data_IF_961742399558
#
_entry.id   IF_961742399558
#
_cell.length_a   1.000
_cell.length_b   1.000
_cell.length_c   1.000
_cell.angle_alpha   90.00
_cell.angle_beta   90.00
_cell.angle_gamma   90.00
#
_symmetry.space_group_name_H-M   'P 1'
#
loop_
_entity.id
_entity.type
_entity.pdbx_description
1 polymer ?
#
# COMPACT_ATOMS: atom_id res chain seq x y z
N UNK A 1 21.08 -4.76 -35.60
CA UNK A 1 20.74 -5.91 -34.90
C UNK A 1 20.15 -5.31 -33.38
N UNK A 2 19.18 -5.80 -33.10
CA UNK A 2 18.12 -5.10 -32.40
C UNK A 2 19.13 -4.55 -31.23
N UNK A 3 18.74 -3.45 -30.25
CA UNK A 3 19.19 -3.18 -29.22
C UNK A 3 19.00 -3.77 -28.17
N UNK A 4 20.17 -4.32 -27.76
CA UNK A 4 20.33 -5.36 -26.20
C UNK A 4 20.46 -4.53 -25.02
N UNK A 5 20.01 -5.09 -23.85
CA UNK A 5 19.91 -4.53 -22.73
C UNK A 5 20.66 -5.68 -21.71
N UNK A 6 21.43 -5.27 -20.38
CA UNK A 6 21.65 -6.71 -19.86
C UNK A 6 20.11 -6.85 -19.42
N UNK A 7 19.37 -5.90 -18.42
CA UNK A 7 17.85 -5.76 -18.13
C UNK A 7 16.97 -4.91 -18.56
N UNK A 8 15.79 -5.54 -18.46
CA UNK A 8 14.94 -4.49 -18.71
C UNK A 8 13.45 -4.45 -17.76
N UNK A 9 13.36 -3.25 -17.10
CA UNK A 9 12.16 -3.25 -15.75
C UNK A 9 11.23 -2.62 -16.27
N UNK A 10 9.90 -3.36 -16.26
CA UNK A 10 8.79 -3.22 -16.93
C UNK A 10 7.71 -2.26 -15.50
N UNK A 11 8.25 -1.08 -15.55
CA UNK A 11 6.61 -0.23 -14.68
C UNK A 11 8.11 0.54 -14.08
N UNK A 12 7.61 1.96 -13.94
CA UNK A 12 8.70 2.56 -12.95
C UNK A 12 7.78 3.50 -11.90
N UNK A 13 7.24 2.33 -11.05
CA UNK A 13 6.58 2.71 -9.69
C UNK A 13 7.81 2.00 -8.85
N UNK A 14 7.62 2.34 -7.16
CA UNK A 14 8.62 1.87 -6.13
C UNK A 14 9.51 1.01 -6.55
N UNK A 15 8.71 -0.31 -6.70
CA UNK A 15 9.36 -1.64 -7.11
C UNK A 15 10.31 -2.20 -8.23
N UNK A 16 9.76 -1.52 -9.49
CA UNK A 16 10.83 -1.12 -10.71
C UNK A 16 11.53 -0.38 -10.55
N UNK A 17 11.51 1.05 -10.04
CA UNK A 17 12.84 1.96 -9.99
C UNK A 17 13.66 1.68 -9.01
N UNK A 18 13.62 0.93 -7.65
CA UNK A 18 14.06 0.50 -6.74
C UNK A 18 15.32 -0.47 -7.32
N UNK A 19 14.75 -1.19 -8.29
CA UNK A 19 15.36 -2.54 -9.12
C UNK A 19 16.01 -1.60 -10.26
N UNK A 20 15.92 -0.54 -10.70
CA UNK A 20 16.54 -0.09 -11.88
C UNK A 20 17.40 0.62 -11.17
N UNK A 21 17.51 1.41 -10.34
CA UNK A 21 18.31 2.25 -9.45
C UNK A 21 19.92 1.45 -9.29
N UNK A 22 19.65 0.48 -8.03
CA UNK A 22 20.64 -0.66 -8.35
C UNK A 22 21.21 -0.84 -8.86
N UNK A 23 20.34 -1.40 -10.24
CA UNK A 23 21.16 -2.17 -11.41
C UNK A 23 22.20 -0.80 -11.94
N UNK A 24 21.31 -0.17 -12.21
CA UNK A 24 22.44 1.13 -12.96
C UNK A 24 23.23 1.73 -11.97
N UNK A 25 23.48 1.44 -10.75
CA UNK A 25 24.65 1.81 -9.74
C UNK A 25 25.80 0.71 -9.79
N UNK A 26 25.17 -0.52 -10.07
CA UNK A 26 26.33 -1.34 -10.53
C UNK A 26 26.82 -1.89 -11.18
N UNK A 27 26.55 -0.29 -12.55
CA UNK A 27 26.76 -0.40 -13.76
C UNK A 27 26.02 -1.32 -14.40
N UNK A 28 24.76 -2.24 -14.61
CA UNK A 28 24.25 -2.73 -15.57
C UNK A 28 23.82 -1.94 -16.63
N UNK A 29 23.17 -2.23 -17.85
CA UNK A 29 22.61 -1.67 -18.96
C UNK A 29 21.60 -1.67 -18.84
N UNK A 30 20.56 -0.78 -18.07
CA UNK A 30 19.03 -1.00 -17.57
C UNK A 30 18.08 -0.23 -18.42
N UNK A 31 17.08 -0.72 -19.22
CA UNK A 31 16.41 -0.04 -19.93
C UNK A 31 14.52 -0.04 -18.83
N UNK A 32 14.70 1.08 -18.27
CA UNK A 32 13.16 1.78 -17.50
C UNK A 32 12.05 1.61 -17.92
N UNK A 33 11.02 0.51 -18.27
CA UNK A 33 9.75 1.09 -19.38
C UNK A 33 8.72 1.80 -18.53
N UNK A 34 7.77 2.75 -18.49
CA UNK A 34 6.67 3.12 -17.89
C UNK A 34 5.51 3.48 -19.05
N UNK A 35 4.61 3.10 -18.84
CA UNK A 35 2.95 3.35 -19.47
C UNK A 35 3.04 4.77 -19.42
N UNK A 36 2.79 5.43 -18.58
CA UNK A 36 2.17 6.66 -17.99
C UNK A 36 3.35 7.75 -19.01
N UNK A 37 2.52 9.32 -18.80
CA UNK A 37 3.77 10.63 -19.53
C UNK A 37 4.79 10.70 -18.33
N UNK A 38 4.94 10.27 -17.20
CA UNK A 38 5.70 10.06 -16.27
C UNK A 38 6.06 9.25 -14.95
N UNK A 39 6.45 8.44 -14.38
CA UNK A 39 6.71 7.81 -13.28
C UNK A 39 5.91 8.43 -12.44
N UNK A 40 4.40 7.82 -11.64
CA UNK A 40 3.48 7.85 -10.66
C UNK A 40 2.16 8.36 -11.59
N UNK A 41 2.21 8.88 -12.91
CA UNK A 41 0.86 9.61 -13.19
C UNK A 41 -0.32 8.62 -13.30
N UNK A 42 -0.07 7.19 -13.27
CA UNK A 42 -1.20 6.46 -12.82
C UNK A 42 -1.50 6.00 -11.41
N UNK A 43 -0.60 6.23 -10.57
CA UNK A 43 -0.71 5.88 -9.34
C UNK A 43 -0.89 6.93 -8.06
N UNK A 44 -1.83 7.14 -7.56
CA UNK A 44 -2.01 7.93 -6.43
C UNK A 44 -1.99 7.41 -4.80
N UNK A 45 -1.93 6.00 -4.79
CA UNK A 45 -2.31 5.51 -3.51
C UNK A 45 -0.44 4.99 -2.57
N UNK A 46 -0.47 5.20 -1.70
CA UNK A 46 1.02 4.66 -0.53
C UNK A 46 1.18 6.28 -0.59
N UNK A 47 0.12 7.11 0.54
CA UNK A 47 0.52 8.95 0.72
C UNK A 47 1.29 8.56 1.76
N UNK A 48 1.80 7.21 2.54
CA UNK A 48 3.03 7.06 3.81
C UNK A 48 4.03 6.78 2.96
N UNK A 49 5.31 7.06 3.29
CA UNK A 49 6.57 6.17 2.64
C UNK A 49 7.64 6.12 4.52
N UNK A 50 8.08 4.95 4.49
CA UNK A 50 8.76 4.57 5.79
C UNK A 50 10.10 4.77 5.11
N UNK A 51 10.89 5.75 6.16
CA UNK A 51 12.49 6.26 5.51
C UNK A 51 12.97 4.89 5.85
N UNK A 52 13.48 3.59 6.45
CA UNK A 52 14.26 2.55 6.26
C UNK A 52 14.53 2.03 5.32
N UNK A 53 13.35 1.75 4.75
CA UNK A 53 13.73 0.88 3.25
C UNK A 53 13.79 1.64 1.51
N UNK A 54 13.64 2.74 2.00
CA UNK A 54 14.21 3.94 1.26
C UNK A 54 15.62 4.39 1.25
N UNK A 55 15.86 4.66 2.71
CA UNK A 55 17.40 4.89 3.11
C UNK A 55 18.29 3.54 2.82
N UNK A 56 17.85 2.51 2.62
CA UNK A 56 19.00 1.63 2.33
C UNK A 56 18.91 1.54 1.01
N UNK A 57 18.36 2.43 0.18
CA UNK A 57 18.63 2.74 -1.37
C UNK A 57 19.50 3.43 -1.74
N UNK A 58 18.98 4.60 -1.02
CA UNK A 58 19.58 6.30 -1.03
C UNK A 58 19.81 6.80 0.28
N UNK A 59 20.84 6.60 0.83
CA UNK A 59 21.15 7.46 2.34
C UNK A 59 20.21 8.76 2.25
N UNK A 60 20.24 9.04 3.10
CA UNK A 60 19.77 10.61 3.61
C UNK A 60 18.58 10.94 2.56
N UNK A 61 18.14 10.59 1.93
CA UNK A 61 17.20 10.83 0.79
C UNK A 61 16.60 11.75 0.72
N UNK A 62 15.93 11.74 2.27
CA UNK A 62 14.95 12.78 2.89
C UNK A 62 15.07 14.28 2.97
N UNK A 63 16.75 14.63 2.39
CA UNK A 63 17.08 15.60 2.28
C UNK A 63 16.72 16.84 1.00
N UNK A 64 16.53 15.59 0.11
CA UNK A 64 16.04 16.18 -1.42
C UNK A 64 14.88 15.44 -2.39
N UNK A 65 14.42 14.50 -1.18
CA UNK A 65 13.13 14.05 -1.62
C UNK A 65 11.95 14.86 -2.03
N UNK A 66 11.19 14.86 -2.75
CA UNK A 66 9.64 15.96 -2.79
C UNK A 66 8.74 15.60 -1.41
N UNK A 67 9.08 14.97 -0.07
CA UNK A 67 8.31 15.03 1.02
C UNK A 67 7.29 15.67 1.28
N UNK A 68 6.46 15.27 1.85
CA UNK A 68 5.55 16.08 2.40
C UNK A 68 5.38 16.67 3.63
N UNK A 69 5.41 15.72 5.16
CA UNK A 69 5.39 16.01 6.38
C UNK A 69 5.65 14.49 7.24
N UNK A 70 7.12 14.76 8.16
CA UNK A 70 6.88 14.01 8.59
C UNK A 70 6.41 13.47 9.54
N UNK A 71 5.81 12.48 9.79
CA UNK A 71 3.99 11.82 10.63
C UNK A 71 4.67 11.81 12.11
N UNK A 72 4.34 12.75 12.76
CA UNK A 72 4.51 12.35 13.91
C UNK A 72 3.33 11.71 15.36
N UNK A 73 2.52 11.70 14.19
CA UNK A 73 1.06 10.91 15.38
C UNK A 73 0.16 10.02 14.05
N UNK A 74 -0.31 9.14 14.64
CA UNK A 74 -0.95 7.74 13.98
C UNK A 74 -1.91 7.96 14.75
N UNK A 75 -3.42 7.85 14.25
CA UNK A 75 -4.24 7.58 14.92
C UNK A 75 -5.41 6.65 14.17
N UNK A 76 -6.12 5.68 15.25
CA UNK A 76 -7.14 5.11 14.60
C UNK A 76 -8.40 5.12 15.10
N UNK A 77 -9.51 5.52 14.33
CA UNK A 77 -10.68 6.00 14.56
C UNK A 77 -11.91 4.85 14.52
N UNK A 78 -12.37 4.51 15.41
CA UNK A 78 -13.13 3.65 15.77
C UNK A 78 -14.50 4.46 15.42
N UNK A 79 -15.21 4.14 13.93
CA UNK A 79 -16.49 5.43 13.46
C UNK A 79 -17.32 4.71 13.49
N UNK A 80 -18.79 5.42 14.28
CA UNK A 80 -20.17 4.99 14.02
C UNK A 80 -20.90 6.05 13.40
N UNK A 81 -22.04 6.20 13.21
CA UNK A 81 -22.78 7.18 12.41
C UNK A 81 -22.50 8.70 12.61
N UNK A 82 -22.42 8.95 14.09
CA UNK A 82 -22.67 10.13 14.63
C UNK A 82 -21.50 10.14 15.92
N UNK A 83 -20.78 9.15 15.86
CA UNK A 83 -19.39 8.89 17.06
C UNK A 83 -18.22 8.27 17.00
N UNK A 84 -17.22 8.52 17.52
CA UNK A 84 -16.26 7.69 17.29
C UNK A 84 -15.28 7.27 18.52
N UNK A 85 -14.50 6.89 18.42
CA UNK A 85 -13.37 6.50 19.77
C UNK A 85 -12.49 6.13 18.97
N UNK A 86 -11.34 7.59 19.34
CA UNK A 86 -10.20 7.17 18.50
C UNK A 86 -8.97 6.92 19.51
N UNK A 87 -7.97 5.86 18.94
CA UNK A 87 -6.62 5.97 19.97
C UNK A 87 -5.71 6.49 19.04
N UNK A 88 -4.59 7.15 19.67
CA UNK A 88 -2.86 7.60 19.11
C UNK A 88 -2.00 7.49 19.80
N UNK A 89 -1.33 7.77 18.69
CA UNK A 89 0.54 7.16 19.28
C UNK A 89 0.56 8.73 18.56
N UNK A 90 1.55 9.75 19.29
CA UNK A 90 1.86 10.76 19.13
C UNK A 90 3.53 11.20 19.80
N UNK A 91 4.47 10.59 18.99
CA UNK A 91 6.04 10.93 18.97
C UNK A 91 6.83 11.80 18.58
N UNK A 92 7.19 12.50 19.51
CA UNK A 92 7.83 13.98 19.13
C UNK A 92 8.97 13.69 18.32
N UNK A 93 9.97 12.81 19.07
CA UNK A 93 11.25 11.84 18.13
C UNK A 93 10.77 11.81 17.02
N UNK A 94 9.55 11.28 16.30
CA UNK A 94 9.44 10.99 14.90
C UNK A 94 9.58 12.16 13.83
N UNK A 95 9.39 13.67 14.22
CA UNK A 95 9.57 14.99 13.63
C UNK A 95 10.86 15.28 13.39
N UNK A 96 11.52 14.37 14.04
CA UNK A 96 13.26 15.14 13.67
C UNK A 96 13.96 13.83 13.16
N UNK A 97 15.65 13.65 12.43
CA UNK A 97 16.05 12.76 12.60
C UNK A 97 17.07 11.93 13.70
N UNK A 98 16.63 10.66 13.39
CA UNK A 98 16.30 9.88 12.15
C UNK A 98 14.95 9.58 12.30
N UNK A 99 13.95 10.14 10.70
CA UNK A 99 12.72 10.54 10.92
C UNK A 99 12.51 9.14 10.88
N UNK A 100 10.70 8.80 11.00
CA UNK A 100 10.40 7.30 11.16
C UNK A 100 9.61 7.15 9.70
N UNK A 101 8.81 8.12 8.87
CA UNK A 101 8.33 7.56 8.17
C UNK A 101 7.75 9.38 7.85
N UNK A 102 7.58 9.60 6.67
CA UNK A 102 6.64 10.68 5.76
C UNK A 102 5.21 10.24 5.12
N UNK A 103 4.78 11.95 4.73
CA UNK A 103 3.19 12.05 4.12
C UNK A 103 3.77 12.36 2.32
N UNK A 104 3.42 11.72 1.48
CA UNK A 104 4.26 11.82 0.17
C UNK A 104 3.23 11.69 -0.85
N UNK A 105 3.03 12.48 -2.10
CA UNK A 105 1.90 12.76 -3.12
C UNK A 105 3.15 11.75 -4.35
N UNK A 106 2.62 10.78 -4.95
CA UNK A 106 3.16 10.06 -5.22
C UNK A 106 3.76 10.71 -6.70
N UNK A 107 2.49 11.12 -7.37
CA UNK A 107 3.46 11.87 -8.37
C UNK A 107 4.82 12.23 -8.54
N UNK A 108 5.35 12.76 -7.76
CA UNK A 108 6.22 13.87 -7.03
C UNK A 108 7.21 12.27 -6.90
N UNK A 109 7.25 11.98 -6.26
CA UNK A 109 7.94 11.57 -5.19
C UNK A 109 8.58 9.50 -6.25
N UNK A 110 7.66 9.79 -7.40
CA UNK A 110 7.85 8.33 -7.95
C UNK A 110 8.33 8.81 -9.14
N UNK A 111 8.22 10.17 -9.92
CA UNK A 111 9.26 10.88 -10.77
C UNK A 111 10.64 11.14 -10.18
N UNK A 112 11.14 11.93 -8.95
CA UNK A 112 12.26 11.91 -8.17
C UNK A 112 12.81 10.61 -7.97
N UNK A 113 12.31 9.35 -7.93
CA UNK A 113 12.98 8.51 -7.56
C UNK A 113 13.45 8.00 -8.89
N UNK A 114 12.73 8.17 -10.18
CA UNK A 114 12.97 7.31 -10.84
C UNK A 114 14.16 8.41 -11.77
N UNK A 115 13.73 9.96 -11.55
CA UNK A 115 15.37 10.35 -11.94
C UNK A 115 16.77 10.34 -11.55
N UNK A 116 16.97 9.75 -10.11
CA UNK A 116 17.33 9.20 -8.99
C UNK A 116 18.25 7.97 -9.75
N UNK A 117 17.09 6.97 -10.58
CA UNK A 117 17.71 6.14 -11.62
C UNK A 117 18.13 6.27 -12.17
N UNK A 118 18.20 7.01 -13.46
CA UNK A 118 18.21 7.99 -14.68
C UNK A 118 20.08 8.59 -14.31
N UNK A 119 19.94 9.31 -13.02
CA UNK A 119 21.09 9.60 -12.55
C UNK A 119 22.55 8.81 -12.37
N UNK A 120 22.03 7.36 -12.18
CA UNK A 120 22.82 6.08 -11.95
C UNK A 120 22.95 5.52 -13.07
N UNK A 121 22.30 6.16 -14.43
CA UNK A 121 22.46 5.12 -15.40
C UNK A 121 21.67 4.44 -16.08
N UNK A 122 20.53 4.42 -15.56
CA UNK A 122 19.18 4.06 -16.14
C UNK A 122 18.94 4.54 -17.38
N UNK A 123 18.44 4.39 -18.46
CA UNK A 123 17.58 4.37 -19.25
C UNK A 123 15.82 4.36 -19.23
N UNK A 124 15.22 5.72 -18.40
CA UNK A 124 14.08 5.52 -18.76
C UNK A 124 13.23 5.97 -19.77
N UNK A 125 12.11 5.05 -20.23
CA UNK A 125 11.64 5.52 -21.42
C UNK A 125 9.60 5.28 -21.06
N UNK A 126 9.20 6.55 -20.72
CA UNK A 126 7.93 7.20 -20.61
C UNK A 126 7.10 6.20 -21.83
N UNK A 127 5.24 6.84 -21.87
CA UNK A 127 4.68 6.32 -22.76
C UNK A 127 4.51 5.11 -23.39
N UNK A 128 5.76 4.02 -22.95
CA UNK A 128 5.87 3.07 -23.45
C UNK A 128 4.76 1.72 -22.97
N UNK A 129 4.21 1.07 -23.53
CA UNK A 129 3.72 -0.33 -22.92
C UNK A 129 4.04 -1.52 -23.66
N UNK A 130 4.63 -2.05 -22.26
CA UNK A 130 5.25 -3.85 -22.81
C UNK A 130 3.99 -4.54 -22.77
N UNK A 131 3.49 -5.21 -23.91
CA UNK A 131 2.66 -5.72 -24.01
C UNK A 131 2.38 -7.46 -24.50
N UNK A 132 3.83 -7.40 -24.22
CA UNK A 132 4.06 -8.94 -24.27
C UNK A 132 5.47 -9.54 -24.02
N UNK A 133 5.89 -10.56 -23.15
CA UNK A 133 6.98 -11.05 -23.06
C UNK A 133 7.41 -12.10 -24.31
N UNK A 134 8.87 -11.49 -24.76
CA UNK A 134 9.37 -12.49 -25.60
C UNK A 134 9.97 -13.42 -25.18
N UNK A 135 9.48 -15.23 -25.65
CA UNK A 135 9.63 -15.97 -25.16
C UNK A 135 10.71 -17.14 -26.20
N UNK A 136 11.92 -17.25 -26.14
CA UNK A 136 12.66 -18.46 -26.78
C UNK A 136 13.12 -19.43 -25.91
N UNK A 137 12.97 -20.79 -26.53
CA UNK A 137 13.07 -21.79 -26.03
C UNK A 137 12.80 -21.83 -24.61
N UNK A 138 11.30 -21.55 -24.01
CA UNK A 138 11.51 -21.57 -22.33
C UNK A 138 11.72 -20.60 -21.64
N UNK A 139 12.55 -19.56 -22.12
CA UNK A 139 13.40 -18.25 -21.80
C UNK A 139 12.91 -17.28 -21.90
N UNK A 140 12.61 -16.30 -20.95
CA UNK A 140 12.45 -14.80 -21.36
C UNK A 140 13.59 -14.14 -22.11
N UNK A 141 13.39 -13.33 -23.52
CA UNK A 141 14.58 -12.98 -24.03
C UNK A 141 14.27 -11.20 -23.95
N UNK A 142 13.19 -10.74 -23.72
CA UNK A 142 12.68 -9.80 -23.81
C UNK A 142 11.49 -9.54 -23.84
N UNK A 143 10.78 -8.00 -23.96
CA UNK A 143 9.32 -7.66 -24.09
C UNK A 143 9.11 -6.88 -25.31
N UNK A 144 7.90 -6.88 -25.97
CA UNK A 144 6.85 -6.65 -26.70
C UNK A 144 6.42 -5.18 -26.50
N UNK A 145 6.68 -4.03 -27.13
CA UNK A 145 5.80 -2.60 -26.67
C UNK A 145 5.01 -2.40 -27.68
N UNK A 146 3.85 -1.75 -27.39
CA UNK A 146 2.99 -1.23 -28.32
C UNK A 146 3.91 -0.42 -29.82
N UNK A 147 4.67 0.01 -29.59
CA UNK A 147 5.45 1.07 -30.85
C UNK A 147 5.75 0.03 -31.93
N UNK A 148 5.77 0.74 -32.85
CA UNK A 148 6.41 0.05 -34.17
C UNK A 148 7.63 -0.23 -33.85
N UNK A 149 8.15 -1.67 -34.51
CA UNK A 149 9.47 -2.51 -34.12
C UNK A 149 9.91 -2.60 -32.87
N UNK A 150 9.13 -2.43 -32.16
CA UNK A 150 8.93 -2.36 -30.61
C UNK A 150 9.66 -3.72 -29.54
N UNK A 151 10.16 -4.52 -30.39
CA UNK A 151 10.76 -5.90 -30.00
C UNK A 151 12.12 -5.26 -29.21
N UNK A 152 12.10 -5.79 -27.72
CA UNK A 152 13.45 -5.12 -27.19
C UNK A 152 13.78 -6.22 -26.82
N UNK A 153 15.28 -6.47 -26.59
CA UNK A 153 15.52 -7.54 -25.83
C UNK A 153 17.08 -7.94 -25.07
N UNK A 154 16.85 -8.91 -23.73
CA UNK A 154 18.28 -8.76 -22.69
C UNK A 154 18.15 -10.05 -21.97
N UNK A 155 18.80 -9.94 -21.24
CA UNK A 155 19.48 -11.30 -20.75
C UNK A 155 18.22 -11.52 -20.08
N UNK A 156 17.64 -10.23 -19.04
CA UNK A 156 16.49 -10.74 -18.00
C UNK A 156 15.97 -9.59 -17.80
N UNK A 157 14.21 -9.94 -17.61
CA UNK A 157 13.35 -8.98 -17.56
C UNK A 157 12.89 -8.80 -16.05
N UNK A 158 12.68 -7.67 -15.60
CA UNK A 158 11.94 -7.61 -14.21
C UNK A 158 10.64 -6.88 -14.51
N UNK A 159 9.40 -7.94 -13.82
CA UNK A 159 7.81 -7.11 -14.51
C UNK A 159 7.52 -7.11 -12.87
N UNK A 160 7.56 -5.53 -13.23
CA UNK A 160 6.81 -4.11 -11.75
C UNK A 160 5.73 -3.87 -12.10
N UNK A 161 4.88 -4.43 -13.48
CA UNK A 161 3.64 -4.13 -14.02
C UNK A 161 2.34 -3.93 -13.08
N UNK A 162 2.97 -3.68 -11.89
CA UNK A 162 1.87 -3.39 -10.81
C UNK A 162 0.61 -4.27 -10.56
N UNK A 163 -0.27 -4.19 -9.58
CA UNK A 163 -1.59 -5.36 -9.27
C UNK A 163 -2.24 -5.95 -10.15
N UNK A 164 -2.31 -5.28 -11.43
CA UNK A 164 -2.87 -6.11 -12.46
C UNK A 164 -2.08 -7.61 -13.28
N UNK A 165 -0.65 -7.11 -13.26
CA UNK A 165 0.44 -8.70 -13.68
C UNK A 165 0.08 -8.98 -14.74
N UNK A 166 0.07 -7.96 -15.83
CA UNK A 166 -0.53 -9.04 -16.90
C UNK A 166 0.42 -9.63 -17.53
N UNK A 167 1.82 -9.50 -17.36
CA UNK A 167 2.86 -10.00 -18.10
C UNK A 167 3.36 -11.31 -17.47
N UNK A 168 2.98 -11.15 -16.19
CA UNK A 168 3.28 -13.00 -15.24
C UNK A 168 2.05 -13.50 -15.75
N UNK A 169 0.44 -12.78 -15.57
CA UNK A 169 -0.23 -13.94 -16.33
C UNK A 169 -0.50 -13.98 -17.27
N UNK A 170 0.48 -13.40 -18.54
CA UNK A 170 0.78 -13.71 -19.77
C UNK A 170 1.63 -15.59 -19.69
N UNK A 171 2.69 -14.93 -18.66
CA UNK A 171 3.53 -16.33 -18.74
C UNK A 171 3.42 -16.93 -17.74
N UNK A 172 2.06 -17.79 -17.12
CA UNK A 172 1.34 -18.41 -16.49
C UNK A 172 1.55 -18.48 -14.94
N UNK A 173 2.72 -17.33 -14.26
CA UNK A 173 3.00 -17.12 -13.39
C UNK A 173 2.07 -16.67 -12.46
N UNK A 174 1.02 -15.88 -13.02
CA UNK A 174 -0.27 -14.92 -12.05
C UNK A 174 -1.38 -15.68 -12.37
N UNK A 175 -2.49 -16.65 -11.77
CA UNK A 175 -3.37 -16.39 -12.36
C UNK A 175 -4.57 -15.52 -12.26
N UNK A 176 -5.67 -15.76 -12.32
CA UNK A 176 -6.59 -13.81 -12.56
C UNK A 176 -6.85 -14.15 -10.87
N UNK A 177 -6.71 -12.52 -10.23
CA UNK A 177 -7.40 -12.82 -9.08
C UNK A 177 -8.60 -12.63 -8.64
N UNK A 178 -9.08 -12.92 -7.20
CA UNK A 178 -10.27 -13.13 -6.79
C UNK A 178 -10.40 -11.89 -6.68
N UNK A 179 -12.18 -11.26 -6.39
CA UNK A 179 -12.44 -10.16 -5.49
C UNK A 179 -12.43 -9.94 -4.32
N UNK A 180 -11.97 -11.14 -3.54
CA UNK A 180 -11.84 -11.23 -2.46
C UNK A 180 -10.04 -10.71 -1.63
N UNK A 181 -9.90 -10.96 -3.26
CA UNK A 181 -7.95 -10.81 -2.78
C UNK A 181 -7.25 -9.49 -3.66
N UNK A 182 -8.62 -8.58 -3.73
CA UNK A 182 -8.13 -7.16 -4.36
C UNK A 182 -9.17 -5.91 -3.59
N UNK A 183 -8.63 -5.06 -2.72
CA UNK A 183 -9.50 -3.75 -2.80
C UNK A 183 -9.20 -3.00 -3.83
N UNK A 184 -10.41 -1.88 -3.52
CA UNK A 184 -10.17 -1.07 -4.63
C UNK A 184 -10.55 0.17 -3.56
N UNK A 185 -9.33 1.02 -4.37
CA UNK A 185 -9.34 2.23 -3.44
C UNK A 185 -9.72 3.88 -4.22
N UNK A 186 -10.28 4.18 -3.47
CA UNK A 186 -10.46 5.74 -3.84
C UNK A 186 -10.20 6.91 -3.05
N UNK A 187 -9.23 7.52 -3.51
CA UNK A 187 -8.89 8.95 -2.67
C UNK A 187 -8.95 10.14 -3.66
N UNK A 188 -8.76 11.30 -2.85
CA UNK A 188 -9.13 13.08 -3.34
C UNK A 188 -7.98 13.05 -2.29
N UNK A 189 -7.23 14.30 -3.22
CA UNK A 189 -6.11 15.13 -2.52
C UNK A 189 -7.19 17.05 -2.27
N UNK A 190 -7.08 17.08 -1.54
CA UNK A 190 -8.00 18.47 -0.86
C UNK A 190 -7.07 19.35 -0.63
N UNK A 191 -6.90 20.52 -1.68
CA UNK A 191 -6.26 21.50 -1.10
C UNK A 191 -6.43 22.38 0.19
N UNK A 192 -6.04 22.90 0.91
CA UNK A 192 -6.39 23.36 2.23
C UNK A 192 -5.05 24.14 2.62
N UNK A 193 -5.42 25.38 3.39
CA UNK A 193 -4.33 26.28 4.01
C UNK A 193 -3.55 25.14 4.96
N UNK A 194 -2.08 25.56 4.96
CA UNK A 194 -1.69 24.66 5.75
C UNK A 194 -1.82 25.08 7.59
N UNK A 195 -2.08 26.20 7.43
CA UNK A 195 -2.13 26.47 9.22
C UNK A 195 -3.32 26.21 9.71
N UNK A 196 -4.41 25.75 8.56
CA UNK A 196 -5.74 25.42 9.26
C UNK A 196 -5.37 23.72 9.44
N UNK A 197 -5.21 23.44 8.33
CA UNK A 197 -4.29 21.64 8.66
C UNK A 197 -3.47 21.74 10.25
N UNK A 198 -2.57 22.57 10.28
CA UNK A 198 -1.57 22.55 11.50
C UNK A 198 -2.49 22.68 12.92
N UNK A 199 -3.25 23.52 12.86
CA UNK A 199 -4.44 23.33 13.77
C UNK A 199 -5.65 22.53 14.69
N UNK A 200 -6.01 22.21 13.03
CA UNK A 200 -6.99 20.83 13.15
C UNK A 200 -6.81 19.91 13.60
N UNK A 201 -5.66 19.68 13.19
CA UNK A 201 -4.81 18.00 13.51
C UNK A 201 -4.11 18.26 14.75
N UNK A 202 -3.57 19.48 15.40
CA UNK A 202 -3.22 19.99 16.71
C UNK A 202 -1.53 19.60 16.05
N UNK A 203 -1.14 19.92 15.08
CA UNK A 203 0.20 19.79 14.62
C UNK A 203 1.33 20.67 15.20
N UNK A 204 1.93 20.76 15.63
CA UNK A 204 3.41 22.04 15.21
C UNK A 204 3.61 21.73 14.23
N UNK A 205 4.65 23.38 13.70
CA UNK A 205 4.46 23.76 11.98
C UNK A 205 5.31 22.57 11.42
N UNK A 206 4.93 21.67 10.04
CA UNK A 206 5.51 20.89 9.54
C UNK A 206 5.55 19.15 9.91
N UNK A 207 4.96 19.24 11.19
CA UNK A 207 4.85 17.90 11.79
C UNK A 207 3.56 17.69 10.89
N UNK A 208 3.08 16.33 10.87
CA UNK A 208 2.21 15.22 10.15
C UNK A 208 1.87 14.24 10.75
N UNK A 209 0.65 13.89 10.21
CA UNK A 209 -1.09 12.78 11.19
C UNK A 209 -1.22 12.29 9.78
N UNK A 210 -1.25 10.95 10.56
CA UNK A 210 -2.25 10.20 9.57
C UNK A 210 -3.48 9.34 10.56
N UNK A 211 -4.73 9.46 9.85
CA UNK A 211 -5.77 8.68 10.34
C UNK A 211 -6.29 7.83 10.02
N UNK A 212 -6.50 6.66 10.64
CA UNK A 212 -7.02 5.41 10.32
C UNK A 212 -8.57 5.12 10.43
N UNK A 213 -9.40 4.96 9.62
CA UNK A 213 -10.92 4.97 9.75
C UNK A 213 -11.50 3.23 9.59
N UNK A 214 -12.03 2.97 10.82
CA UNK A 214 -12.72 1.64 10.67
C UNK A 214 -14.49 2.08 11.24
N UNK A 215 -14.48 1.05 10.75
CA UNK A 215 -16.46 0.85 11.17
C UNK A 215 -17.14 1.43 9.86
N UNK A 216 -18.10 2.54 10.27
CA UNK A 216 -18.71 3.30 9.17
C UNK A 216 -18.06 3.67 7.94
N UNK A 217 -17.24 4.03 8.26
CA UNK A 217 -16.27 4.77 7.02
C UNK A 217 -17.03 3.61 5.47
N UNK A 218 -17.19 2.24 5.86
CA UNK A 218 -16.82 1.57 4.59
C UNK A 218 -18.29 0.79 4.33
N UNK A 219 -19.03 1.01 5.60
CA UNK A 219 -20.63 0.72 5.85
C UNK A 219 -20.91 -0.97 6.36
N UNK A 220 -19.39 -1.82 6.56
CA UNK A 220 -19.62 -3.11 7.57
C UNK A 220 -18.49 -3.72 6.30
N UNK A 221 -17.86 -3.58 5.48
CA UNK A 221 -17.29 -3.89 4.14
C UNK A 221 -15.66 -4.07 4.62
N UNK A 222 -15.37 -4.92 4.61
CA UNK A 222 -13.96 -5.28 5.37
C UNK A 222 -12.89 -3.96 4.16
N UNK A 223 -12.09 -3.04 5.10
CA UNK A 223 -11.38 -2.44 4.73
C UNK A 223 -11.45 -0.85 5.34
N UNK A 224 -11.05 0.13 5.45
CA UNK A 224 -10.24 1.05 5.76
C UNK A 224 -10.57 2.59 5.02
N UNK A 225 -11.25 3.93 5.83
CA UNK A 225 -11.03 5.04 4.85
C UNK A 225 -9.46 5.69 5.82
N UNK A 226 -9.06 6.63 5.45
CA UNK A 226 -7.94 7.07 5.36
C UNK A 226 -8.15 9.01 5.55
N UNK A 227 -7.39 9.37 5.99
CA UNK A 227 -7.13 11.04 6.46
C UNK A 227 -5.64 11.02 6.67
N UNK A 228 -4.55 11.71 5.63
CA UNK A 228 -3.48 11.88 5.92
C UNK A 228 -3.10 13.76 5.47
N UNK A 229 -2.20 14.45 6.72
CA UNK A 229 -1.34 15.54 6.25
C UNK A 229 -0.69 15.91 5.17
N UNK A 230 -0.71 16.99 4.16
CA UNK A 230 0.31 17.04 3.77
C UNK A 230 0.69 18.66 3.85
N UNK A 231 1.63 19.11 3.14
CA UNK A 231 2.50 20.55 3.38
C UNK A 231 1.16 21.42 3.19
N UNK A 232 0.33 21.52 2.25
CA UNK A 232 -0.72 22.31 1.79
C UNK A 232 -1.86 21.42 1.24
N UNK A 233 -1.78 20.41 1.72
CA UNK A 233 -3.50 19.38 1.13
C UNK A 233 -3.61 18.44 1.83
N UNK A 234 -4.58 17.52 2.27
CA UNK A 234 -4.94 16.87 2.83
C UNK A 234 -5.32 15.48 1.84
N UNK A 235 -4.53 13.97 1.67
CA UNK A 235 -5.27 13.23 1.40
C UNK A 235 -6.30 12.46 2.23
N UNK A 236 -7.55 12.07 1.23
CA UNK A 236 -8.71 11.71 1.87
C UNK A 236 -9.35 10.28 0.92
N UNK A 237 -9.54 9.29 1.69
CA UNK A 237 -9.67 7.76 0.86
C UNK A 237 -10.48 6.71 1.54
N UNK A 238 -10.91 6.14 0.85
CA UNK A 238 -11.56 4.86 1.30
C UNK A 238 -11.48 3.43 0.46
N UNK A 239 -10.73 3.04 1.05
CA UNK A 239 -10.37 1.40 0.25
C UNK A 239 -10.77 0.19 0.88
N UNK A 240 -11.94 -0.81 0.20
CA UNK A 240 -12.61 -1.99 0.91
C UNK A 240 -12.15 -3.19 -0.90
N UNK A 241 -12.20 -4.22 0.08
CA UNK A 241 -12.37 -5.56 -0.49
C UNK A 241 -13.59 -5.28 -1.99
N UNK A 242 -13.07 -5.29 -2.86
CA UNK A 242 -13.78 -5.58 -4.46
C UNK A 242 -14.66 -6.86 -4.14
N UNK A 243 -14.66 -7.60 -3.61
CA UNK A 243 -16.05 -8.35 -3.02
C UNK A 243 -17.14 -8.32 -2.44
N UNK A 244 -16.40 -7.35 -1.50
CA UNK A 244 -17.79 -6.08 -0.82
C UNK A 244 -18.29 -5.26 -1.64
N UNK A 245 -18.28 -4.37 -2.03
CA UNK A 245 -18.45 -3.98 -3.09
C UNK A 245 -19.24 -4.28 -4.30
N UNK A 246 -18.81 -5.30 -4.50
CA UNK A 246 -19.73 -6.06 -5.92
C UNK A 246 -20.75 -6.61 -4.81
N UNK A 247 -20.82 -7.22 -3.84
CA UNK A 247 -21.61 -8.01 -2.92
C UNK A 247 -22.92 -6.40 -2.20
N UNK A 248 -22.57 -5.75 -1.97
CA UNK A 248 -23.23 -4.54 -1.70
C UNK A 248 -23.75 -3.59 -2.70
N UNK A 249 -23.40 -3.65 -3.72
CA UNK A 249 -23.87 -3.03 -4.79
C UNK A 249 -23.56 -1.52 -4.47
N UNK A 250 -22.20 -1.20 -3.98
CA UNK A 250 -21.72 0.34 -3.51
C UNK A 250 -21.00 0.36 -4.61
N UNK A 251 -21.10 1.78 -5.18
CA UNK A 251 -19.66 2.38 -6.36
C UNK A 251 -19.24 3.17 -5.29
N UNK A 252 -17.27 2.75 -5.57
CA UNK A 252 -16.01 3.61 -4.81
C UNK A 252 -16.45 4.74 -4.21
N UNK A 253 -17.01 5.68 -5.63
CA UNK A 253 -17.01 7.16 -5.30
C UNK A 253 -18.04 7.35 -4.00
N UNK A 254 -19.06 6.98 -4.37
CA UNK A 254 -20.32 6.94 -3.24
C UNK A 254 -19.91 6.35 -1.97
N UNK A 255 -19.14 5.80 -1.54
CA UNK A 255 -17.83 5.38 -0.24
C UNK A 255 -17.33 6.64 -0.38
N UNK A 256 -16.25 7.38 -0.89
CA UNK A 256 -16.08 8.36 -0.53
C UNK A 256 -16.53 9.12 -0.31
N UNK A 257 -17.53 9.64 -1.22
CA UNK A 257 -18.65 11.08 -0.43
C UNK A 257 -19.35 10.86 0.63
N UNK A 258 -19.61 9.24 0.94
CA UNK A 258 -19.86 9.04 2.32
C UNK A 258 -19.04 9.57 3.59
N UNK A 259 -17.99 8.90 3.35
CA UNK A 259 -16.50 9.33 4.31
C UNK A 259 -17.00 10.62 4.63
N UNK A 260 -16.70 11.98 2.78
CA UNK A 260 -15.96 13.27 3.27
C UNK A 260 -17.25 14.03 3.84
N UNK A 261 -18.75 13.51 3.79
CA UNK A 261 -19.52 14.07 4.62
C UNK A 261 -20.15 13.61 6.09
N UNK A 262 -19.27 12.32 6.11
CA UNK A 262 -19.61 11.93 8.37
C UNK A 262 -19.38 13.19 8.87
N UNK A 263 -20.13 13.03 9.88
CA UNK A 263 -19.83 14.17 11.21
C UNK A 263 -18.58 14.17 11.25
N UNK A 264 -18.44 12.68 11.53
CA UNK A 264 -16.71 12.94 12.38
C UNK A 264 -15.66 13.35 11.25
N UNK A 265 -15.86 13.17 10.07
CA UNK A 265 -14.86 13.75 9.01
C UNK A 265 -14.91 14.73 8.72
N UNK A 266 -15.90 15.47 8.43
CA UNK A 266 -16.35 17.07 7.73
C UNK A 266 -15.36 17.73 8.17
N UNK A 267 -15.45 18.11 9.65
CA UNK A 267 -14.57 18.93 10.61
C UNK A 267 -13.12 18.75 10.24
N UNK A 268 -12.68 17.78 9.71
CA UNK A 268 -11.15 17.97 9.42
C UNK A 268 -11.02 18.70 8.09
N UNK A 269 -11.71 18.54 7.03
CA UNK A 269 -11.75 19.16 5.77
C UNK A 269 -13.23 20.08 5.48
N UNK A 270 -13.12 20.35 6.30
CA UNK A 270 -14.34 21.83 5.77
C UNK A 270 -13.66 22.73 5.12
N UNK A 271 -13.64 23.61 4.02
CA UNK A 271 -13.64 24.63 3.47
C UNK A 271 -12.07 24.40 2.21
N UNK A 272 -12.20 23.00 2.83
CA UNK A 272 -10.91 22.59 1.45
C UNK A 272 -11.25 22.76 0.04
N UNK A 273 -10.83 22.04 -0.96
CA UNK A 273 -10.95 21.83 -2.36
C UNK A 273 -10.52 20.67 -2.85
N UNK A 274 -11.49 19.85 -3.65
CA UNK A 274 -10.53 18.58 -4.23
C UNK A 274 -9.74 19.52 -5.61
N UNK A 275 -8.77 18.80 -6.00
CA UNK A 275 -7.58 19.41 -6.74
C UNK A 275 -6.99 17.82 -7.42
N UNK A 276 -7.66 16.66 -6.65
CA UNK A 276 -7.19 15.77 -7.64
C UNK A 276 -7.75 14.33 -7.20
N UNK A 277 -8.54 13.39 -8.20
CA UNK A 277 -9.29 12.08 -7.78
C UNK A 277 -8.63 11.01 -8.57
N UNK A 278 -9.02 9.76 -8.14
CA UNK A 278 -8.17 9.11 -8.26
C UNK A 278 -8.73 7.55 -7.78
N UNK A 279 -8.89 6.61 -8.33
CA UNK A 279 -8.89 5.01 -7.81
C UNK A 279 -7.63 3.97 -8.40
N UNK A 280 -7.52 2.88 -7.61
CA UNK A 280 -6.26 1.98 -7.52
C UNK A 280 -6.79 0.66 -7.16
N UNK A 281 -6.71 -0.11 -7.92
CA UNK A 281 -6.56 -1.69 -7.33
C UNK A 281 -5.13 -1.90 -6.50
N UNK A 282 -5.20 -2.47 -5.38
CA UNK A 282 -4.40 -2.47 -4.23
C UNK A 282 -4.55 -4.41 -3.91
N UNK A 283 -3.34 -4.78 -3.64
CA UNK A 283 -3.03 -6.46 -3.78
C UNK A 283 -3.64 -6.64 -2.16
N UNK A 284 -4.59 -7.47 -1.75
CA UNK A 284 -5.02 -7.88 -0.27
C UNK A 284 -5.20 -9.68 0.03
N UNK A 285 -4.72 -10.36 -1.04
CA UNK A 285 -4.54 -11.65 -1.08
C UNK A 285 -3.30 -11.91 -0.47
N UNK A 286 -2.51 -11.69 -0.02
CA UNK A 286 -1.23 -11.95 1.85
C UNK A 286 -0.41 -13.20 0.57
N UNK A 287 0.11 -13.87 1.45
CA UNK A 287 0.88 -15.07 1.66
C UNK A 287 0.63 -16.17 0.40
N UNK A 288 -1.08 -16.18 0.30
CA UNK A 288 -1.80 -17.14 -0.49
C UNK A 288 -1.65 -16.91 -1.63
N UNK A 289 -1.30 -15.52 -2.19
CA UNK A 289 -1.37 -14.74 -3.30
C UNK A 289 -0.21 -14.67 -4.20
N UNK A 290 0.92 -14.91 -3.34
CA UNK A 290 1.86 -14.72 -4.38
C UNK A 290 2.21 -15.58 -5.36
N UNK A 291 2.75 -15.37 -6.16
CA UNK A 291 2.76 -16.10 -7.54
C UNK A 291 3.80 -16.65 -7.86
N UNK A 292 4.01 -17.48 -8.68
CA UNK A 292 5.55 -17.53 -9.01
C UNK A 292 6.53 -16.70 -9.56
N UNK A 293 7.69 -16.05 -8.40
CA UNK A 293 8.27 -14.56 -8.85
C UNK A 293 9.48 -14.50 -9.44
N UNK A 294 10.28 -16.23 -9.96
CA UNK A 294 11.23 -16.20 -10.64
C UNK A 294 10.58 -17.11 -11.77
N UNK A 295 11.65 -17.36 -13.09
CA UNK A 295 11.52 -17.79 -13.96
C UNK A 295 12.65 -17.91 -14.47
N UNK A 296 13.19 -18.52 -16.02
CA UNK A 296 14.25 -18.27 -16.79
C UNK A 296 14.10 -17.06 -17.43
N UNK A 297 15.33 -16.30 -17.18
CA UNK A 297 14.91 -14.91 -17.55
C UNK A 297 14.10 -13.97 -17.22
N UNK A 298 13.54 -14.26 -15.87
CA UNK A 298 12.60 -13.32 -15.48
C UNK A 298 12.49 -13.44 -13.98
N UNK A 299 11.86 -12.08 -13.69
CA UNK A 299 11.77 -12.09 -12.21
C UNK A 299 10.37 -11.06 -11.89
N UNK A 300 9.48 -10.93 -11.07
CA UNK A 300 8.32 -10.67 -10.91
C UNK A 300 8.35 -9.46 -9.50
N UNK A 301 8.34 -8.60 -9.24
CA UNK A 301 8.43 -7.66 -8.15
C UNK A 301 7.20 -6.73 -7.81
N UNK A 302 7.24 -6.17 -6.83
CA UNK A 302 6.26 -5.30 -5.82
C UNK A 302 4.67 -5.56 -5.96
N UNK A 303 3.53 -5.18 -6.28
CA UNK A 303 2.38 -5.41 -6.35
C UNK A 303 2.07 -6.65 -7.69
N UNK A 304 3.25 -6.80 -8.60
CA UNK A 304 2.92 -7.49 -9.07
C UNK A 304 3.24 -9.38 -9.22
N UNK A 305 4.35 -8.91 -7.49
CA UNK A 305 4.32 -10.13 -6.96
C UNK A 305 3.03 -10.49 -5.85
N UNK A 306 2.03 -9.60 -5.56
CA UNK A 306 0.95 -9.46 -4.57
C UNK A 306 1.75 -9.06 -2.90
N UNK A 307 2.73 -8.15 -3.41
CA UNK A 307 3.69 -7.89 -2.17
C UNK A 307 3.19 -6.82 -1.33
N UNK A 308 1.66 -6.94 -0.77
CA UNK A 308 1.24 -6.07 0.21
C UNK A 308 0.91 -6.37 1.80
N UNK A 309 0.94 -5.88 2.33
CA UNK A 309 0.69 -6.59 3.98
C UNK A 309 -0.35 -5.99 4.16
N UNK A 310 -1.70 -6.21 4.09
CA UNK A 310 -3.29 -5.95 3.91
C UNK A 310 -3.25 -5.35 5.87
N UNK A 311 -2.60 -6.17 6.53
CA UNK A 311 -2.80 -6.22 7.96
C UNK A 311 -2.44 -4.51 8.50
N UNK A 312 -1.21 -4.04 8.35
CA UNK A 312 -0.56 -2.74 8.63
C UNK A 312 -0.77 -2.08 7.41
N UNK A 313 -0.82 -1.90 6.20
CA UNK A 313 -0.99 -1.15 4.65
C UNK A 313 -0.28 -0.75 4.30
N UNK A 314 0.98 -1.56 4.14
CA UNK A 314 2.61 -1.60 3.92
C UNK A 314 2.34 -2.42 2.33
N UNK A 315 2.79 -1.34 1.85
CA UNK A 315 3.24 -1.96 0.50
C UNK A 315 4.24 -1.32 -0.24
N UNK A 316 4.66 0.18 -0.54
CA UNK A 316 6.03 0.67 -0.89
C UNK A 316 7.04 0.61 -0.24
N UNK A 317 7.30 0.01 1.06
CA UNK A 317 8.14 -0.28 1.49
C UNK A 317 8.63 -2.00 1.26
N UNK A 318 7.79 -2.78 0.97
CA UNK A 318 7.60 -4.09 0.52
C UNK A 318 7.64 -4.10 -1.27
N UNK A 319 7.36 -3.13 -1.75
CA UNK A 319 7.64 -2.64 -2.85
C UNK A 319 9.30 -2.32 -3.39
N UNK A 320 9.90 -1.30 -2.54
CA UNK A 320 10.91 -1.06 -3.08
C UNK A 320 12.25 -2.22 -2.37
N UNK A 321 11.72 -3.06 -1.45
CA UNK A 321 12.54 -4.32 -0.54
C UNK A 321 12.99 -5.34 -2.06
N UNK A 322 11.82 -5.20 -2.39
CA UNK A 322 11.35 -6.35 -3.34
C UNK A 322 12.32 -6.11 -4.80
N UNK A 323 12.16 -4.62 -5.12
CA UNK A 323 13.09 -4.43 -6.61
C UNK A 323 14.82 -4.13 -6.08
N UNK A 324 15.22 -3.91 -5.10
CA UNK A 324 16.47 -3.86 -4.33
C UNK A 324 16.62 -5.25 -4.52
N UNK A 325 16.17 -6.43 -3.74
CA UNK A 325 16.46 -8.30 -3.83
C UNK A 325 16.26 -8.69 -4.81
N UNK A 326 15.94 -8.18 -6.12
CA UNK A 326 15.97 -8.89 -7.47
C UNK A 326 16.90 -8.20 -8.12
N UNK A 327 17.50 -6.90 -8.17
CA UNK A 327 18.88 -5.89 -8.17
C UNK A 327 20.13 -7.07 -7.65
N UNK A 328 20.05 -7.46 -6.78
CA UNK A 328 21.05 -7.99 -5.79
C UNK A 328 20.93 -9.15 -6.50
N UNK A 329 20.06 -9.87 -6.74
CA UNK A 329 19.78 -11.27 -7.53
C UNK A 329 20.17 -11.67 -9.03
N UNK A 330 20.16 -10.56 -9.94
CA UNK A 330 20.49 -9.94 -11.14
C UNK A 330 21.95 -9.68 -11.14
N UNK A 331 22.68 -9.06 -10.48
CA UNK A 331 24.04 -8.33 -10.15
C UNK A 331 24.97 -9.70 -10.22
N UNK A 332 24.51 -10.85 -9.40
CA UNK A 332 24.90 -12.32 -8.86
C UNK A 332 24.52 -12.80 -10.35
N UNK A 333 23.58 -13.12 -11.10
CA UNK A 333 23.43 -13.79 -12.16
C UNK A 333 24.10 -13.19 -13.49
N UNK A 334 24.39 -11.72 -13.25
CA UNK A 334 25.09 -11.38 -14.70
C UNK A 334 26.94 -11.81 -14.06
N UNK A 335 27.09 -11.72 -12.86
CA UNK A 335 28.87 -11.56 -12.78
C UNK A 335 28.91 -13.26 -12.78
N UNK A 336 28.09 -14.40 -13.36
CA UNK A 336 27.89 -15.76 -13.67
C UNK A 336 27.33 -15.97 -14.71
N UNK A 337 27.06 -15.16 -15.64
CA UNK A 337 26.69 -15.47 -16.93
C UNK A 337 25.11 -16.37 -17.19
N UNK A 338 24.76 -16.89 -15.77
CA UNK A 338 23.62 -17.81 -15.29
C UNK A 338 22.43 -16.76 -15.34
N UNK A 339 21.36 -17.06 -16.39
CA UNK A 339 20.04 -15.70 -15.91
C UNK A 339 19.12 -17.12 -15.73
N UNK A 340 19.05 -18.74 -15.69
CA UNK A 340 18.74 -19.65 -15.49
C UNK A 340 17.35 -19.41 -14.31
N UNK A 341 16.48 -20.14 -14.02
CA UNK A 341 15.30 -20.22 -13.12
C UNK A 341 15.87 -20.60 -11.72
N UNK A 342 16.65 -21.43 -11.67
CA UNK A 342 17.52 -21.99 -10.48
C UNK A 342 18.43 -20.92 -9.68
N UNK A 343 19.21 -19.95 -10.59
CA UNK A 343 19.98 -19.05 -10.52
C UNK A 343 18.89 -17.93 -9.92
N UNK A 344 18.19 -17.23 -10.82
CA UNK A 344 16.95 -16.30 -9.98
C UNK A 344 16.25 -16.48 -8.99
N UNK A 345 16.39 -18.12 -8.79
CA UNK A 345 15.04 -18.24 -7.83
C UNK A 345 16.06 -17.44 -6.18
N UNK A 346 17.31 -17.91 -6.53
CA UNK A 346 17.66 -17.09 -5.12
C UNK A 346 16.70 -15.68 -4.75
N UNK A 347 16.25 -15.06 -5.56
CA UNK A 347 15.55 -13.73 -5.03
C UNK A 347 14.18 -14.12 -4.08
N UNK A 348 13.65 -15.07 -4.50
CA UNK A 348 12.56 -15.75 -3.97
C UNK A 348 13.42 -16.44 -2.68
N UNK A 349 14.36 -16.87 -2.50
CA UNK A 349 15.08 -17.38 -1.43
C UNK A 349 14.97 -16.12 0.00
N UNK A 350 15.49 -15.14 -0.85
CA UNK A 350 15.59 -13.56 -0.33
C UNK A 350 14.44 -12.89 0.52
N UNK A 351 13.15 -13.43 -0.64
CA UNK A 351 12.55 -12.64 -0.52
C UNK A 351 12.12 -12.91 0.88
N UNK A 352 11.58 -14.78 0.71
CA UNK A 352 10.66 -15.45 1.92
C UNK A 352 11.69 -15.38 3.08
N UNK A 353 13.05 -14.65 3.37
CA UNK A 353 13.68 -14.38 4.44
C UNK A 353 13.53 -13.67 4.94
N UNK A 354 13.42 -12.12 4.46
CA UNK A 354 13.21 -10.90 4.51
C UNK A 354 11.74 -10.82 5.53
N UNK A 355 12.17 -9.34 5.78
CA UNK A 355 10.63 -9.18 6.53
C UNK A 355 9.19 -9.12 5.85
N UNK A 356 9.20 -9.07 4.48
CA UNK A 356 8.46 -9.56 3.56
C UNK A 356 7.95 -10.46 3.82
N UNK A 357 8.90 -11.99 3.56
CA UNK A 357 7.97 -13.19 3.92
C UNK A 357 7.49 -13.79 4.86
N UNK A 358 7.92 -13.32 6.30
CA UNK A 358 7.99 -13.16 7.33
C UNK A 358 6.36 -12.81 8.00
N UNK A 359 6.01 -11.04 7.69
CA UNK A 359 5.25 -10.81 7.84
C UNK A 359 3.74 -11.33 7.16
N UNK A 360 4.31 -11.16 5.54
CA UNK A 360 3.21 -11.99 4.86
C UNK A 360 2.78 -13.17 5.32
N UNK A 361 3.29 -14.21 6.03
CA UNK A 361 2.95 -15.36 6.47
C UNK A 361 2.75 -15.32 7.80
N UNK A 362 2.98 -14.46 8.59
CA UNK A 362 2.20 -14.39 9.83
C UNK A 362 0.83 -13.78 9.32
N UNK A 363 0.65 -13.40 8.91
CA UNK A 363 -0.50 -12.66 9.00
C UNK A 363 -1.82 -13.15 7.68
N UNK A 364 -1.41 -14.22 7.06
CA UNK A 364 -1.55 -15.17 6.11
C UNK A 364 -3.09 -15.21 5.85
N UNK A 365 -3.66 -15.37 7.58
CA UNK A 365 -4.86 -16.04 6.92
C UNK A 365 -5.85 -14.65 7.90
N UNK A 366 -5.17 -13.27 8.28
CA UNK A 366 -6.30 -11.84 8.83
C UNK A 366 -7.41 -11.40 7.70
N UNK A 367 -6.90 -11.60 6.42
CA UNK A 367 -7.81 -10.58 5.69
C UNK A 367 -8.81 -11.78 5.61
N UNK A 368 -8.54 -13.12 5.45
CA UNK A 368 -9.92 -13.94 4.91
C UNK A 368 -10.73 -13.58 6.63
N UNK A 369 -10.03 -14.29 7.57
CA UNK A 369 -10.64 -14.39 8.98
C UNK A 369 -11.89 -12.55 9.14
N UNK A 370 -11.19 -11.65 8.85
CA UNK A 370 -12.19 -10.35 8.96
C UNK A 370 -12.69 -10.30 7.80
N UNK A 371 -12.77 -11.01 6.84
CA UNK A 371 -13.94 -10.67 5.52
C UNK A 371 -15.10 -11.49 5.74
N UNK A 372 -14.51 -12.85 6.41
CA UNK A 372 -15.73 -14.41 7.07
C UNK A 372 -16.12 -13.95 8.20
N UNK A 373 -16.00 -12.33 9.00
CA UNK A 373 -16.59 -12.61 10.18
C UNK A 373 -16.77 -10.67 10.32
N UNK A 374 -17.71 -10.47 9.78
CA UNK A 374 -17.55 -8.99 9.71
C UNK A 374 -18.11 -8.28 10.74
N UNK A 375 -18.67 -9.00 11.72
CA UNK A 375 -18.96 -8.48 12.79
C UNK A 375 -17.71 -7.65 14.20
N UNK A 376 -16.93 -7.82 13.55
CA UNK A 376 -15.74 -6.70 13.97
C UNK A 376 -16.00 -5.32 13.56
N UNK A 377 -16.08 -5.20 12.61
CA UNK A 377 -16.91 -3.41 11.96
C UNK A 377 -17.99 -3.37 12.41
N UNK A 378 -18.63 -3.92 11.78
CA UNK A 378 -20.75 -3.86 11.89
C UNK A 378 -21.56 -4.36 13.44
N UNK A 379 -20.09 -4.49 14.14
CA UNK A 379 -21.20 -4.83 15.40
C UNK A 379 -20.57 -4.79 16.84
N UNK A 380 -18.81 -4.74 16.69
CA UNK A 380 -18.38 -4.42 18.00
C UNK A 380 -17.45 -3.14 17.67
N UNK A 381 -17.65 -2.35 17.02
CA UNK A 381 -17.48 -1.17 16.72
C UNK A 381 -18.60 0.09 17.17
N UNK A 382 -19.34 0.04 16.50
CA UNK A 382 -20.72 0.36 17.20
C UNK A 382 -21.58 0.31 18.71
N UNK A 383 -20.88 -0.77 19.54
CA UNK A 383 -21.07 -1.48 21.08
C UNK A 383 -19.85 -0.46 21.50
N UNK A 384 -18.77 -0.71 20.93
CA UNK A 384 -17.29 0.48 22.12
C UNK A 384 -17.91 1.96 21.92
N UNK A 385 -18.58 2.45 20.84
CA UNK A 385 -18.95 3.89 21.22
C UNK A 385 -20.09 4.07 21.31
N UNK A 386 -20.94 2.80 21.79
CA UNK A 386 -22.51 2.90 22.95
C UNK A 386 -21.80 2.87 24.35
N UNK A 387 -20.86 2.26 24.80
CA UNK A 387 -20.21 1.76 26.05
C UNK A 387 -19.65 3.22 26.82
N UNK A 388 -18.84 3.54 25.38
CA UNK A 388 -17.65 5.22 25.70
C UNK A 388 -18.76 5.96 25.79
N UNK A 389 -19.75 6.15 25.21
CA UNK A 389 -21.20 6.82 25.40
C UNK A 389 -21.97 6.61 26.61
N UNK A 390 -22.43 5.79 27.03
CA UNK A 390 -22.68 5.29 28.09
C UNK A 390 -21.79 5.60 29.29
N UNK A 391 -20.84 5.60 29.25
CA UNK A 391 -19.51 5.76 30.02
C UNK A 391 -19.26 7.25 30.69
N UNK A 392 -19.40 8.37 29.65
CA UNK A 392 -18.82 9.76 29.69
C UNK A 392 -19.99 10.38 29.64
N UNK A 393 -21.44 10.01 29.53
CA UNK A 393 -22.60 11.05 30.04
C UNK A 393 -22.82 11.12 31.32
N UNK A 394 -23.15 12.15 31.37
CA UNK A 394 -23.70 12.62 32.76
C UNK A 394 -24.46 12.84 33.65
N UNK A 395 -25.39 11.95 33.55
CA UNK A 395 -27.13 11.48 33.94
C UNK A 395 -27.84 11.65 35.44
N UNK A 396 -26.65 11.82 36.50
CA UNK A 396 -26.89 11.18 37.72
C UNK A 396 -26.86 10.20 38.44
N UNK A 397 -26.94 9.05 37.41
CA UNK A 397 -26.65 7.62 37.62
C UNK A 397 -24.93 7.70 37.64
N UNK A 398 -24.74 7.17 38.56
CA UNK A 398 -23.43 6.41 39.61
C UNK A 398 -22.63 5.66 38.52
N UNK A 399 -21.40 5.80 38.12
CA UNK A 399 -20.76 5.20 37.35
C UNK A 399 -20.39 3.55 37.58
N UNK A 400 -21.28 3.17 38.88
CA UNK A 400 -21.48 1.58 38.90
C UNK A 400 -22.95 1.01 38.42
N UNK A 401 -23.34 2.11 38.28
CA UNK A 401 -25.04 1.75 37.78
C UNK A 401 -24.57 1.55 36.34
N UNK A 402 -24.02 2.73 35.66
CA UNK A 402 -23.53 2.74 34.22
C UNK A 402 -22.43 1.52 33.58
N UNK A 403 -21.64 1.07 34.94
CA UNK A 403 -20.87 -0.33 34.35
C UNK A 403 -21.88 -1.62 34.00
N UNK A 404 -23.10 -1.17 34.95
CA UNK A 404 -23.72 -2.65 35.08
C UNK A 404 -24.70 -2.28 33.94
N UNK A 405 -24.92 -0.97 33.55
CA UNK A 405 -25.50 -1.29 32.23
C UNK A 405 -24.87 -1.72 31.05
N UNK A 406 -23.58 -1.17 30.99
CA UNK A 406 -23.08 -1.99 29.65
C UNK A 406 -22.74 -2.88 29.45
N UNK A 407 -22.38 -3.73 30.61
CA UNK A 407 -22.10 -5.06 31.31
C UNK A 407 -23.47 -6.16 30.67
N UNK A 408 -24.55 -5.34 30.90
CA UNK A 408 -25.47 -5.72 30.82
C UNK A 408 -26.30 -5.45 29.25
N UNK A 409 -25.71 -4.71 28.41
CA UNK A 409 -26.04 -4.18 26.94
C UNK A 409 -25.02 -4.78 25.75
N UNK A 410 -23.98 -5.45 26.85
CA UNK A 410 -23.01 -6.38 25.96
C UNK A 410 -24.21 -7.71 25.68
N UNK A 411 -25.09 -7.94 25.97
CA UNK A 411 -26.15 -8.80 26.00
C UNK A 411 -26.06 -9.95 26.83
N UNK A 412 -26.70 -11.39 26.47
CA UNK A 412 -26.53 -12.79 27.27
C UNK A 412 -24.94 -13.01 27.64
N UNK A 413 -25.13 -14.04 28.83
CA UNK A 413 -23.97 -14.47 28.64
C UNK A 413 -22.94 -15.39 27.60
N UNK A 414 -24.37 -15.68 26.41
CA UNK A 414 -23.69 -16.49 25.57
C UNK A 414 -23.50 -15.46 24.50
N UNK A 415 -23.80 -14.35 24.57
CA UNK A 415 -23.13 -13.52 23.50
C UNK A 415 -22.20 -12.47 24.18
N UNK A 416 -21.54 -12.55 25.71
CA UNK A 416 -20.36 -12.14 25.87
C UNK A 416 -19.39 -13.02 25.77
N UNK A 417 -19.59 -14.58 26.28
CA UNK A 417 -18.74 -15.42 25.78
C UNK A 417 -18.16 -15.65 24.15
N UNK A 418 -19.39 -15.40 23.10
CA UNK A 418 -19.01 -14.73 21.80
C UNK A 418 -18.35 -13.91 21.83
N UNK A 419 -18.33 -12.64 22.19
CA UNK A 419 -17.33 -11.79 22.23
C UNK A 419 -15.84 -11.88 22.37
N UNK A 420 -15.78 -12.67 23.17
CA UNK A 420 -14.48 -13.01 24.20
C UNK A 420 -13.93 -14.03 23.04
N UNK A 421 -14.64 -15.05 22.71
CA UNK A 421 -14.00 -16.11 21.78
C UNK A 421 -13.76 -15.09 20.68
N UNK A 422 -14.03 -14.10 19.67
CA UNK A 422 -14.17 -13.50 18.56
C UNK A 422 -12.82 -12.87 18.80
N UNK A 423 -12.75 -12.02 20.24
CA UNK A 423 -11.45 -11.74 20.24
C UNK A 423 -10.39 -12.26 20.69
N UNK A 424 -9.96 -13.42 21.12
CA UNK A 424 -9.43 -14.35 21.49
C UNK A 424 -8.74 -14.92 19.57
N UNK A 425 -10.07 -15.43 18.82
CA UNK A 425 -9.72 -15.65 17.24
C UNK A 425 -8.86 -14.75 16.63
N UNK A 426 -9.47 -13.04 16.71
CA UNK A 426 -8.69 -11.74 16.22
C UNK A 426 -7.41 -11.96 16.98
N UNK A 427 -7.10 -12.18 17.95
CA UNK A 427 -5.72 -11.56 18.33
C UNK A 427 -4.81 -13.24 18.24
N UNK A 428 -5.37 -14.17 17.92
CA UNK A 428 -4.71 -15.43 17.03
C UNK A 428 -3.95 -15.10 15.60
N UNK A 429 -5.00 -14.62 14.75
CA UNK A 429 -4.41 -14.31 13.66
C UNK A 429 -3.56 -13.12 13.40
N UNK A 430 -3.91 -12.41 14.20
CA UNK A 430 -2.82 -11.66 14.50
C UNK A 430 -1.23 -11.67 15.73
N UNK A 431 -1.51 -12.57 15.89
CA UNK A 431 -0.19 -12.97 16.47
C UNK A 431 0.66 -13.45 15.86
#
# INVERSE_FOLDING_TARGET
>A
MPEKFDCIVVGAGPAGTACAYELAKAGVNVLLLERGEYPGAKNVMGGVLYRKMMEDIIPEFYKEAPLERPIVEQRFMMMDKESAVTFSYKGLEWGREPYNNFTVLRAKFDQWFAEKAVEQGALLVCETVAVECIVENGRVVGVRTDRPDGDIYADVVVLADGVNSLLAKQLGFHREWRPDEVALATMEILKLDKNIIEDRFNLEPNQGCTIEIFGDATKGILGTGFLYTNKDTLSIGVGTLLSGLIKHKIKPYELLEYVKNHPMIRPYIQGSEPVEYLAHLIPEGGYHSIPKVAGNGVLVVGDAAQLVNAIHREGSNMAMTSGRLAAETIIMAKAQNDFSESMLDQYRMKLMESFIGQDLKKYKDATHHFETFPQYFEQYIPMLNRAASQMFTVDGASKWEKQKKIWRDLGSTKQKFKLARDMMKAWKVMK
#
